data_IF_877299030887
#
_entry.id   IF_877299030887
#
_cell.length_a   1.000
_cell.length_b   1.000
_cell.length_c   1.000
_cell.angle_alpha   90.00
_cell.angle_beta   90.00
_cell.angle_gamma   90.00
#
_symmetry.space_group_name_H-M   'P 1'
#
loop_
_entity.id
_entity.type
_entity.pdbx_description
1 polymer ?
#
# COMPACT_ATOMS: atom_id res chain seq x y z
N UNK A 1 15.67 5.83 -4.29
CA UNK A 1 15.72 6.69 -4.15
C UNK A 1 16.23 7.96 -3.04
N UNK A 2 15.40 7.30 -1.69
CA UNK A 2 15.94 8.06 -0.37
C UNK A 2 17.38 7.44 -0.15
N UNK A 3 17.95 6.70 -0.08
CA UNK A 3 19.26 6.33 0.10
C UNK A 3 20.12 7.40 -1.17
N UNK A 4 20.37 7.28 -2.14
CA UNK A 4 21.03 7.94 -3.63
C UNK A 4 20.70 9.47 -3.67
N UNK A 5 19.47 9.93 -2.32
CA UNK A 5 19.46 12.11 -2.17
C UNK A 5 20.82 12.00 -1.39
N UNK A 6 21.50 10.83 -0.45
CA UNK A 6 22.67 11.50 0.76
C UNK A 6 23.86 11.73 -0.55
N UNK A 7 23.99 11.40 -1.42
CA UNK A 7 25.13 11.27 -2.59
C UNK A 7 24.81 11.98 -3.80
N UNK A 8 23.55 11.99 -4.21
CA UNK A 8 23.45 13.12 -5.47
C UNK A 8 22.30 14.09 -5.17
N UNK A 9 21.91 14.80 -6.29
CA UNK A 9 21.18 15.90 -6.69
C UNK A 9 19.77 15.70 -6.73
N UNK A 10 18.77 15.51 -5.97
CA UNK A 10 17.86 14.90 -5.80
C UNK A 10 16.59 15.51 -7.71
N UNK A 11 17.12 16.75 -7.90
CA UNK A 11 16.99 17.33 -9.37
C UNK A 11 16.97 15.93 -10.61
N UNK A 12 18.99 15.51 -10.72
CA UNK A 12 19.46 14.47 -11.27
C UNK A 12 18.21 13.58 -11.25
N UNK A 13 18.24 12.94 -9.95
CA UNK A 13 17.75 11.49 -9.44
C UNK A 13 16.23 11.77 -10.09
N UNK A 14 15.36 12.63 -10.26
CA UNK A 14 14.24 12.78 -10.45
C UNK A 14 14.11 12.67 -12.01
N UNK A 15 14.99 13.54 -12.84
CA UNK A 15 15.36 13.93 -13.84
C UNK A 15 15.55 12.13 -14.78
N UNK A 16 16.29 11.40 -14.20
CA UNK A 16 17.00 9.72 -14.88
C UNK A 16 15.98 9.26 -14.29
N UNK A 17 14.87 9.76 -13.17
CA UNK A 17 13.40 8.46 -12.86
C UNK A 17 12.41 9.15 -13.39
N UNK A 18 12.68 9.97 -14.81
CA UNK A 18 11.55 10.54 -15.35
C UNK A 18 10.27 10.81 -14.28
N UNK A 19 10.55 11.27 -13.25
CA UNK A 19 9.89 11.52 -11.91
C UNK A 19 9.49 13.14 -11.82
N UNK A 20 8.49 13.33 -11.43
CA UNK A 20 8.26 14.94 -11.19
C UNK A 20 8.31 15.42 -9.76
N UNK A 21 9.02 16.27 -9.59
CA UNK A 21 8.97 16.49 -7.73
C UNK A 21 7.46 16.32 -7.40
N UNK A 22 6.70 17.07 -7.83
CA UNK A 22 4.93 16.75 -6.96
C UNK A 22 4.85 15.70 -6.66
N UNK A 23 5.70 14.66 -7.69
CA UNK A 23 4.97 13.07 -7.57
C UNK A 23 5.99 12.22 -6.47
N UNK A 24 7.79 12.86 -6.48
CA UNK A 24 8.25 12.60 -5.18
C UNK A 24 7.91 12.82 -3.74
N UNK A 25 7.28 14.12 -3.90
CA UNK A 25 7.08 14.59 -2.37
C UNK A 25 5.76 13.69 -2.20
N UNK A 26 4.66 13.68 -2.57
CA UNK A 26 3.36 13.05 -2.70
C UNK A 26 4.17 11.76 -1.98
N UNK A 27 4.76 10.97 -2.87
CA UNK A 27 5.14 9.47 -2.26
C UNK A 27 5.65 9.45 -1.18
N UNK A 28 6.73 10.02 -0.68
CA UNK A 28 7.47 11.11 0.31
C UNK A 28 6.36 11.26 1.66
N UNK A 29 5.64 11.97 1.30
CA UNK A 29 4.42 12.04 2.56
C UNK A 29 3.44 10.78 2.54
N UNK A 30 3.12 9.78 1.67
CA UNK A 30 2.38 8.97 1.94
C UNK A 30 3.11 7.53 2.10
N UNK A 31 4.74 7.18 2.47
CA UNK A 31 5.50 6.81 3.00
C UNK A 31 5.82 7.10 4.26
N UNK A 32 5.51 8.28 4.79
CA UNK A 32 5.91 8.85 6.02
C UNK A 32 4.24 8.61 6.78
N UNK A 33 3.35 8.15 6.03
CA UNK A 33 1.87 8.26 6.75
C UNK A 33 1.55 7.18 7.12
N UNK A 34 1.09 6.85 8.64
CA UNK A 34 1.15 5.16 8.82
C UNK A 34 -0.27 5.05 8.18
N UNK A 35 -0.19 3.57 7.70
CA UNK A 35 -0.83 3.07 6.89
C UNK A 35 -2.04 2.82 7.41
N UNK A 36 -3.65 3.46 7.34
CA UNK A 36 -4.16 3.38 8.24
C UNK A 36 -5.34 1.75 7.90
N UNK A 37 -4.91 1.24 7.35
CA UNK A 37 -5.26 -0.06 6.47
C UNK A 37 -4.20 -1.36 6.69
N UNK A 38 -3.13 -1.30 7.08
CA UNK A 38 -2.09 -2.25 7.26
C UNK A 38 -2.65 -2.89 7.71
N UNK A 39 -3.46 -3.27 9.13
CA UNK A 39 -4.27 -4.38 9.94
C UNK A 39 -5.01 -4.74 8.86
N UNK A 40 -6.00 -4.40 8.31
CA UNK A 40 -6.73 -5.05 7.39
C UNK A 40 -6.51 -5.15 5.99
N UNK A 41 -5.18 -5.47 5.28
CA UNK A 41 -4.22 -5.60 4.55
C UNK A 41 -3.90 -7.09 4.97
N UNK A 42 -3.13 -7.38 6.05
CA UNK A 42 -2.81 -8.21 6.91
C UNK A 42 -3.64 -9.29 6.91
N UNK A 43 -4.87 -8.92 7.91
CA UNK A 43 -6.28 -9.93 7.76
C UNK A 43 -6.39 -10.13 6.37
N UNK A 44 -6.29 -9.43 5.32
CA UNK A 44 -6.50 -10.11 3.77
C UNK A 44 -5.41 -10.85 3.28
N UNK A 45 -4.57 -10.67 3.01
CA UNK A 45 -3.18 -11.68 3.33
C UNK A 45 -3.76 -12.88 3.70
N UNK A 46 -3.71 -13.09 4.84
CA UNK A 46 -3.81 -14.08 6.02
C UNK A 46 -5.25 -14.79 5.15
N UNK A 47 -6.44 -14.29 5.19
CA UNK A 47 -7.65 -15.05 4.99
C UNK A 47 -7.18 -15.58 3.15
N UNK A 48 -6.30 -15.22 2.31
CA UNK A 48 -6.03 -14.93 1.08
C UNK A 48 -5.46 -16.58 1.09
N UNK A 49 -4.19 -16.54 2.16
CA UNK A 49 -3.45 -17.84 2.60
C UNK A 49 -3.97 -18.67 3.05
N UNK A 50 -4.79 -18.75 4.10
CA UNK A 50 -6.13 -19.89 4.31
C UNK A 50 -6.56 -20.68 3.32
N UNK A 51 -7.14 -19.64 2.56
CA UNK A 51 -7.79 -20.05 1.12
C UNK A 51 -7.22 -20.66 0.15
N UNK A 52 -6.00 -20.92 0.06
CA UNK A 52 -4.41 -21.37 -0.88
C UNK A 52 -5.12 -20.08 -2.09
N UNK A 53 -5.53 -19.12 -1.97
CA UNK A 53 -5.54 -18.33 -3.11
C UNK A 53 -7.21 -18.25 -4.06
N UNK A 54 -7.60 -19.43 -3.46
CA UNK A 54 -8.99 -19.28 -3.82
C UNK A 54 -10.37 -18.74 -3.41
N UNK A 55 -9.96 -17.45 -2.54
CA UNK A 55 -10.88 -16.66 -2.29
C UNK A 55 -10.14 -15.14 -3.29
N UNK A 56 -11.17 -14.94 -4.06
CA UNK A 56 -11.57 -13.24 -4.34
C UNK A 56 -12.19 -12.40 -3.69
N UNK A 57 -12.27 -11.22 -3.90
CA UNK A 57 -12.64 -10.25 -3.24
C UNK A 57 -13.89 -10.10 -2.40
N UNK A 58 -15.09 -10.47 -3.35
CA UNK A 58 -16.24 -11.09 -2.86
C UNK A 58 -16.30 -11.99 -1.54
N UNK A 59 -15.47 -13.10 -1.79
CA UNK A 59 -15.47 -14.04 -0.33
C UNK A 59 -14.43 -13.83 0.54
N UNK A 60 -13.30 -12.32 0.43
CA UNK A 60 -12.49 -11.99 1.09
C UNK A 60 -13.59 -10.94 1.48
N UNK A 61 -14.41 -10.19 1.28
CA UNK A 61 -15.03 -9.44 2.06
C UNK A 61 -16.33 -9.88 3.09
N UNK A 62 -16.64 -11.21 2.43
CA UNK A 62 -17.95 -11.90 3.06
C UNK A 62 -17.24 -12.42 4.38
N UNK A 63 -15.54 -13.09 4.48
CA UNK A 63 -15.08 -13.44 5.42
C UNK A 63 -14.69 -12.40 6.34
N UNK A 64 -14.51 -11.25 6.04
CA UNK A 64 -14.45 -9.89 7.08
C UNK A 64 -15.42 -9.92 7.77
N UNK A 65 -16.59 -9.93 7.01
CA UNK A 65 -17.89 -9.43 7.76
C UNK A 65 -18.34 -10.49 8.32
N UNK A 66 -18.30 -11.59 8.92
CA UNK A 66 -18.39 -12.81 9.56
C UNK A 66 -17.28 -12.53 10.60
N UNK A 67 -16.05 -12.04 10.40
CA UNK A 67 -15.40 -11.91 11.56
C UNK A 67 -15.95 -10.10 12.50
N UNK A 68 -17.34 -10.22 11.77
CA UNK A 68 -17.26 -9.03 12.17
C UNK A 68 -16.54 -7.48 11.66
N UNK A 69 -15.95 -7.78 10.94
CA UNK A 69 -15.15 -6.59 10.09
C UNK A 69 -15.94 -6.07 9.04
N UNK A 70 -17.42 -5.09 9.54
CA UNK A 70 -18.00 -4.64 8.47
C UNK A 70 -17.36 -3.42 7.64
N UNK A 71 -16.63 -3.84 6.33
CA UNK A 71 -15.98 -3.03 5.37
C UNK A 71 -16.77 -1.89 4.34
N UNK A 72 -17.45 -1.19 4.06
CA UNK A 72 -18.04 -0.46 3.64
C UNK A 72 -17.25 0.38 2.16
N UNK A 73 -16.19 0.34 2.20
CA UNK A 73 -14.90 1.19 1.24
C UNK A 73 -14.36 -0.19 0.68
N UNK A 74 -13.87 0.51 -0.51
CA UNK A 74 -13.04 -0.32 -1.14
C UNK A 74 -11.61 0.11 -0.89
N UNK A 75 -10.68 -0.62 -0.50
CA UNK A 75 -9.28 -1.00 -0.19
C UNK A 75 -8.60 -0.08 -1.21
#
# INVERSE_FOLDING_TARGET
MLELRQQYPLEGLLKVAGLARSMFYYQQKALSTADKYAELKTKILTLFEQHKGRYGYRRITLALRNLGQVINHML
#
